data_IF_769400286794
#
_entry.id   IF_769400286794
#
_cell.length_a   1.000
_cell.length_b   1.000
_cell.length_c   1.000
_cell.angle_alpha   90.00
_cell.angle_beta   90.00
_cell.angle_gamma   90.00
#
_symmetry.space_group_name_H-M   'P 1'
#
loop_
_entity.id
_entity.type
_entity.pdbx_description
1 polymer ?
#
# COMPACT_ATOMS: atom_id res chain seq x y z
N UNK A 1 4.02 13.89 -25.07
CA UNK A 1 3.44 12.86 -24.89
C UNK A 1 3.30 11.81 -23.27
N UNK A 2 4.67 11.46 -23.66
CA UNK A 2 4.79 11.03 -22.12
C UNK A 2 5.12 11.86 -21.06
N UNK A 3 5.04 13.05 -20.92
CA UNK A 3 4.73 13.82 -19.66
C UNK A 3 3.02 14.06 -19.95
N UNK A 4 2.44 13.73 -20.45
CA UNK A 4 1.24 14.45 -20.19
C UNK A 4 0.35 12.70 -19.67
N UNK A 5 0.98 11.81 -20.17
CA UNK A 5 0.85 10.37 -20.28
C UNK A 5 1.09 10.56 -18.46
N UNK A 6 2.07 10.78 -17.75
CA UNK A 6 2.51 11.02 -16.68
C UNK A 6 1.89 11.29 -15.39
N UNK A 7 1.09 12.62 -16.09
CA UNK A 7 0.06 13.55 -15.30
C UNK A 7 -0.90 13.14 -15.24
N UNK A 8 -1.46 12.19 -15.86
CA UNK A 8 -2.27 11.67 -16.17
C UNK A 8 -2.63 10.77 -15.30
N UNK A 9 -1.48 9.57 -14.66
CA UNK A 9 -1.46 8.69 -14.05
C UNK A 9 -0.85 9.34 -12.39
N UNK A 10 -0.49 10.23 -12.41
CA UNK A 10 -0.04 10.93 -11.24
C UNK A 10 -1.52 11.46 -10.84
N UNK A 11 -2.51 12.28 -11.46
CA UNK A 11 -3.69 12.50 -11.28
C UNK A 11 -4.83 11.56 -10.75
N UNK A 12 -5.00 10.26 -11.37
CA UNK A 12 -5.62 9.20 -11.03
C UNK A 12 -5.08 8.35 -10.04
N UNK A 13 -4.06 8.31 -9.51
CA UNK A 13 -3.66 7.46 -8.51
C UNK A 13 -3.74 8.42 -7.29
N UNK A 14 -3.91 9.92 -7.73
CA UNK A 14 -3.88 10.89 -6.33
C UNK A 14 -5.66 11.01 -6.27
N UNK A 15 -6.13 10.55 -6.95
CA UNK A 15 -7.36 10.73 -6.83
C UNK A 15 -8.06 9.73 -6.34
N UNK A 16 -7.70 8.14 -6.94
CA UNK A 16 -7.99 7.01 -6.39
C UNK A 16 -7.35 6.92 -4.83
N UNK A 17 -6.36 7.28 -4.47
CA UNK A 17 -5.91 7.17 -3.41
C UNK A 17 -6.23 8.06 -2.01
N UNK A 18 -6.51 9.35 -2.30
CA UNK A 18 -7.36 10.41 -1.65
C UNK A 18 -8.42 9.78 -0.99
N UNK A 19 -9.29 9.08 -1.86
CA UNK A 19 -10.41 8.56 -1.73
C UNK A 19 -10.26 7.60 -0.55
N UNK A 20 -9.08 6.62 -0.81
CA UNK A 20 -9.31 5.84 0.24
C UNK A 20 -8.10 6.15 1.45
N UNK A 21 -7.54 7.01 1.47
CA UNK A 21 -7.01 7.44 2.59
C UNK A 21 -8.19 7.79 3.76
N UNK A 22 -8.93 8.79 3.26
CA UNK A 22 -10.30 9.09 4.11
C UNK A 22 -11.03 8.26 5.12
N UNK A 23 -11.03 7.18 3.94
CA UNK A 23 -12.31 5.83 4.47
C UNK A 23 -11.15 4.78 4.84
N UNK A 24 -9.98 4.68 5.17
CA UNK A 24 -9.19 3.56 5.60
C UNK A 24 -8.14 4.23 6.98
N UNK A 25 -7.97 5.40 7.10
CA UNK A 25 -7.55 6.11 8.26
C UNK A 25 -7.39 5.18 9.44
N UNK A 26 -8.07 5.28 9.89
CA UNK A 26 -8.21 4.23 11.13
C UNK A 26 -7.64 3.03 11.15
N UNK A 27 -7.93 1.83 9.93
CA UNK A 27 -7.68 0.75 9.79
C UNK A 27 -5.73 0.74 9.67
N UNK A 28 -5.46 2.14 8.49
CA UNK A 28 -3.80 2.30 8.48
C UNK A 28 -3.71 2.40 9.39
N UNK A 29 -4.05 3.69 10.55
CA UNK A 29 -3.42 3.76 11.77
C UNK A 29 -2.82 2.92 13.17
N UNK A 30 -4.43 2.19 12.83
CA UNK A 30 -4.19 0.88 13.66
C UNK A 30 -2.96 -0.48 13.02
N UNK A 31 -2.71 -0.72 11.73
CA UNK A 31 -1.68 -0.96 11.29
C UNK A 31 -0.30 -0.64 10.95
N UNK A 32 -0.06 0.62 11.00
CA UNK A 32 1.27 1.23 10.85
C UNK A 32 1.48 1.48 12.51
N UNK A 33 0.56 1.40 13.53
CA UNK A 33 0.71 1.22 14.97
C UNK A 33 1.11 0.16 15.53
N UNK A 34 0.89 -1.04 15.10
CA UNK A 34 1.52 -2.67 14.68
C UNK A 34 2.49 -2.46 14.34
N UNK A 35 3.47 -1.88 13.96
CA UNK A 35 4.56 -1.65 12.66
C UNK A 35 4.97 -0.90 13.49
N UNK A 36 6.23 -1.60 15.10
CA UNK A 36 7.58 -1.04 15.57
C UNK A 36 8.38 -0.53 14.59
N UNK A 37 8.08 0.56 13.95
CA UNK A 37 9.19 0.65 12.94
C UNK A 37 10.72 1.13 14.27
N UNK A 38 11.14 0.52 13.53
CA UNK A 38 12.89 1.47 14.46
C UNK A 38 13.92 1.45 13.12
N UNK A 39 14.30 2.36 12.96
CA UNK A 39 15.53 2.43 11.57
C UNK A 39 15.92 1.40 11.17
N UNK A 40 16.26 -0.03 12.35
CA UNK A 40 16.99 -0.98 11.66
C UNK A 40 16.07 -1.99 11.13
N UNK A 41 14.91 -1.89 11.55
CA UNK A 41 13.82 -3.10 11.34
C UNK A 41 12.93 -2.81 10.12
N UNK A 42 13.00 -1.90 10.00
CA UNK A 42 11.64 -0.68 9.57
C UNK A 42 11.27 -1.01 7.49
N UNK A 43 12.44 -1.71 7.12
CA UNK A 43 12.66 -1.96 5.90
C UNK A 43 11.57 -3.10 5.99
N UNK A 44 12.66 -4.60 6.41
CA UNK A 44 12.34 -5.89 6.52
C UNK A 44 10.34 -5.73 6.80
N UNK A 45 10.09 -5.13 8.26
CA UNK A 45 8.79 -5.06 8.47
C UNK A 45 7.53 -4.31 7.08
N UNK A 46 7.91 -3.30 6.46
CA UNK A 46 7.53 -2.92 5.43
C UNK A 46 7.43 -4.09 4.42
N UNK A 47 8.46 -4.68 3.42
CA UNK A 47 8.47 -5.76 2.75
C UNK A 47 7.73 -6.84 3.13
N UNK A 48 7.44 -7.08 4.83
CA UNK A 48 6.38 -8.78 5.31
C UNK A 48 5.11 -8.24 4.65
N UNK A 49 4.73 -6.73 5.60
CA UNK A 49 3.31 -6.37 4.61
C UNK A 49 3.01 -6.35 3.34
N UNK A 50 4.05 -6.46 2.81
CA UNK A 50 3.79 -5.54 1.00
C UNK A 50 3.69 -7.38 0.57
N UNK A 51 4.30 -8.20 1.11
CA UNK A 51 4.32 -9.33 0.50
C UNK A 51 3.18 -10.24 1.15
N UNK A 52 2.76 -10.10 2.24
CA UNK A 52 1.45 -10.37 2.57
C UNK A 52 0.13 -9.55 1.37
N UNK A 53 0.02 -8.03 1.54
CA UNK A 53 -0.65 -7.62 0.49
C UNK A 53 -1.17 -8.28 -0.57
N UNK A 54 0.43 -8.58 -1.81
CA UNK A 54 0.40 -9.42 -2.94
C UNK A 54 0.68 -10.63 -2.73
N UNK A 55 0.62 -11.83 -1.60
CA UNK A 55 0.76 -13.18 -1.65
C UNK A 55 -0.29 -13.49 -2.54
N UNK A 56 -1.50 -13.30 -2.77
CA UNK A 56 -2.03 -14.21 -3.86
C UNK A 56 -2.40 -13.05 -5.18
N UNK A 57 -1.60 -12.63 -5.10
CA UNK A 57 -1.31 -11.63 -6.71
C UNK A 57 -1.70 -10.27 -6.85
N UNK A 58 -1.41 -9.84 -8.35
CA UNK A 58 -1.43 -8.47 -8.39
C UNK A 58 -2.67 -8.20 -8.65
N UNK A 59 -3.17 -7.06 -8.62
CA UNK A 59 -4.49 -6.09 -9.38
C UNK A 59 -3.85 -4.51 -8.97
N UNK A 60 -4.56 -3.75 -9.45
CA UNK A 60 -4.91 -2.29 -9.64
C UNK A 60 -5.27 -1.79 -8.13
N UNK A 61 -6.22 -2.35 -7.61
CA UNK A 61 -6.71 -1.87 -6.18
C UNK A 61 -5.75 -1.65 -5.25
N UNK A 62 -4.82 -3.59 -5.48
CA UNK A 62 -3.70 -3.72 -4.32
C UNK A 62 -2.72 -2.62 -4.80
N UNK A 63 -2.46 -1.92 -5.93
CA UNK A 63 -1.61 -0.91 -6.80
C UNK A 63 -1.59 0.22 -5.92
N UNK A 64 -2.88 0.99 -5.71
CA UNK A 64 -3.08 1.83 -5.15
C UNK A 64 -3.28 1.62 -3.77
N UNK A 65 -3.74 0.48 -3.11
CA UNK A 65 -3.59 0.22 -1.67
C UNK A 65 -2.01 0.80 -1.36
N UNK A 66 -1.50 0.06 -2.27
CA UNK A 66 0.36 0.25 -1.55
C UNK A 66 0.56 1.97 -1.71
N UNK A 67 0.16 2.76 -2.37
CA UNK A 67 0.72 4.13 -2.41
C UNK A 67 -0.46 5.15 -1.32
N UNK A 68 -1.75 4.61 -1.29
CA UNK A 68 -2.50 5.05 -0.21
C UNK A 68 -1.86 5.04 1.24
N UNK A 69 -1.35 3.19 1.61
CA UNK A 69 -0.42 2.99 2.66
C UNK A 69 1.14 3.92 2.94
N UNK A 70 1.73 3.91 1.50
CA UNK A 70 3.41 4.92 1.94
C UNK A 70 3.05 6.22 2.24
N UNK A 71 1.78 6.77 1.79
CA UNK A 71 1.38 8.19 2.22
C UNK A 71 0.85 8.23 3.47
N UNK A 72 0.28 7.23 3.72
CA UNK A 72 -0.26 6.90 5.61
C UNK A 72 0.97 7.01 6.65
N UNK A 73 2.08 5.80 6.38
CA UNK A 73 3.05 5.66 6.81
C UNK A 73 4.00 7.01 6.88
N UNK A 74 4.34 7.73 5.59
CA UNK A 74 4.83 9.17 5.64
C UNK A 74 4.18 10.34 6.82
N UNK A 75 2.88 10.38 6.77
CA UNK A 75 2.29 11.14 7.36
C UNK A 75 2.08 10.98 8.95
N UNK A 76 2.21 9.52 9.34
CA UNK A 76 2.63 9.73 10.75
C UNK A 76 4.29 9.69 11.03
N UNK A 77 5.32 9.35 9.97
CA UNK A 77 6.36 9.40 10.57
C UNK A 77 6.49 11.34 10.77
N UNK A 78 5.70 11.84 10.20
CA UNK A 78 6.02 13.46 10.54
C UNK A 78 5.36 13.94 11.69
N UNK A 79 4.31 13.13 11.99
CA UNK A 79 2.91 13.50 13.27
C UNK A 79 4.12 12.76 14.62
N UNK A 80 5.10 11.93 14.44
CA UNK A 80 6.16 11.36 15.20
C UNK A 80 7.35 11.76 15.17
N UNK A 81 7.32 12.79 14.65
CA UNK A 81 8.89 13.69 14.85
C UNK A 81 9.92 12.78 14.08
N UNK A 82 9.93 11.53 12.83
CA UNK A 82 10.63 10.75 12.38
C UNK A 82 10.65 10.89 11.20
N UNK A 83 10.47 12.36 10.94
CA UNK A 83 10.67 12.44 9.22
C UNK A 83 11.64 12.29 8.36
N UNK A 84 12.90 11.53 9.16
CA UNK A 84 14.31 11.08 8.03
C UNK A 84 13.72 10.13 7.53
N UNK A 85 12.82 9.22 7.88
CA UNK A 85 12.17 8.05 7.18
C UNK A 85 10.94 8.02 5.89
N UNK A 86 10.65 9.35 5.94
CA UNK A 86 10.06 9.51 4.59
C UNK A 86 10.84 9.24 3.39
N UNK A 87 11.67 9.59 3.13
CA UNK A 87 12.94 8.86 1.86
C UNK A 87 12.74 7.48 2.04
N UNK A 88 13.73 7.04 2.96
CA UNK A 88 13.46 5.78 3.27
C UNK A 88 12.38 5.00 2.87
N UNK A 89 10.99 5.62 3.25
CA UNK A 89 9.72 4.79 2.70
C UNK A 89 9.45 4.98 0.95
N UNK A 90 9.84 5.72 0.79
CA UNK A 90 9.54 6.24 -0.60
C UNK A 90 10.49 5.53 -1.45
N UNK A 91 11.96 5.02 -1.15
CA UNK A 91 12.95 4.04 -1.68
C UNK A 91 12.11 3.09 -1.49
N UNK A 92 11.80 2.43 -0.67
CA UNK A 92 11.27 0.98 -0.44
C UNK A 92 9.88 0.67 -1.31
N UNK A 93 8.74 1.86 -1.00
CA UNK A 93 8.15 1.15 -2.51
C UNK A 93 8.38 1.11 -3.89
N UNK A 94 9.44 1.98 -3.80
CA UNK A 94 9.82 2.03 -5.67
C UNK A 94 10.48 0.70 -6.00
N UNK A 95 12.00 0.08 -4.76
CA UNK A 95 12.10 -1.03 -4.95
C UNK A 95 10.77 -2.09 -5.28
N UNK A 96 10.08 -2.09 -4.13
CA UNK A 96 9.14 -2.99 -4.17
C UNK A 96 8.24 -3.01 -5.08
N UNK A 97 7.83 -2.04 -5.63
CA UNK A 97 7.14 -1.92 -7.27
C UNK A 97 8.01 -2.46 -8.33
N UNK A 98 9.43 -1.67 -8.24
CA UNK A 98 10.14 -2.57 -9.48
C UNK A 98 10.40 -3.73 -9.50
N UNK A 99 10.27 -4.71 -8.27
CA UNK A 99 10.96 -5.65 -7.92
C UNK A 99 10.05 -6.91 -8.27
N UNK A 100 8.48 -6.73 -7.64
CA UNK A 100 7.45 -7.68 -7.42
C UNK A 100 6.00 -6.82 -8.23
N UNK A 101 5.99 -5.83 -8.64
CA UNK A 101 4.55 -4.77 -9.35
C UNK A 101 4.95 -4.93 -10.84
N UNK A 102 5.70 -4.27 -10.95
CA UNK A 102 6.48 -4.04 -12.59
C UNK A 102 6.35 -4.50 -13.27
N UNK A 103 6.53 -6.35 -13.52
CA UNK A 103 6.02 -7.35 -14.50
C UNK A 103 4.74 -7.05 -14.78
N UNK A 104 3.67 -7.75 -13.49
CA UNK A 104 2.15 -7.33 -13.86
C UNK A 104 1.92 -6.14 -14.60
N UNK A 105 2.34 -5.18 -14.25
CA UNK A 105 1.71 -3.65 -14.38
C UNK A 105 2.56 -4.09 -15.86
N UNK A 106 3.28 -4.57 -16.35
CA UNK A 106 3.72 -4.76 -18.01
C UNK A 106 2.91 -5.14 -18.86
N UNK A 107 2.68 -6.21 -18.05
CA UNK A 107 1.54 -7.66 -18.77
C UNK A 107 -0.12 -6.93 -18.61
N UNK A 108 -0.07 -6.03 -18.26
CA UNK A 108 -1.59 -5.06 -18.61
C UNK A 108 -1.70 -4.07 -19.25
N UNK A 109 -0.51 -3.75 -19.83
CA UNK A 109 -0.46 -2.88 -21.21
C UNK A 109 -0.10 -1.74 -20.48
N UNK A 110 0.52 -1.38 -19.18
CA UNK A 110 1.82 -0.49 -18.24
C UNK A 110 0.71 0.70 -17.61
N UNK A 111 1.47 1.39 -17.05
CA UNK A 111 0.69 2.28 -16.15
C UNK A 111 -0.35 3.48 -17.10
N UNK A 112 -0.49 3.62 -18.71
CA UNK A 112 -1.18 3.75 -19.75
C UNK A 112 -2.62 3.35 -19.21
N UNK A 113 -2.72 2.39 -19.20
CA UNK A 113 -4.00 1.40 -19.25
C UNK A 113 -4.85 2.21 -17.60
N UNK A 114 -3.85 1.99 -16.63
CA UNK A 114 -4.47 2.49 -15.71
C UNK A 114 -4.97 4.19 -15.66
N UNK A 115 -4.78 4.55 -16.75
CA UNK A 115 -4.90 6.02 -15.96
C UNK A 115 -5.99 6.38 -17.06
N UNK A 116 -5.94 5.22 -18.33
CA UNK A 116 -7.53 5.57 -19.00
C UNK A 116 -8.93 5.14 -18.42
N UNK A 117 -8.73 3.55 -17.35
CA UNK A 117 -9.97 2.73 -16.70
C UNK A 117 -9.82 3.49 -15.47
N UNK A 118 -8.86 4.75 -14.51
CA UNK A 118 -9.16 5.20 -13.57
C UNK A 118 -9.23 6.42 -13.53
N UNK A 119 -8.50 6.99 -14.83
CA UNK A 119 -8.85 8.30 -15.20
C UNK A 119 -10.15 9.15 -16.05
N UNK A 120 -10.99 8.10 -16.59
CA UNK A 120 -12.63 8.47 -16.98
C UNK A 120 -13.13 8.19 -16.22
N UNK A 121 -13.47 6.86 -15.19
CA UNK A 121 -14.25 6.25 -14.26
C UNK A 121 -14.17 6.27 -12.96
N UNK A 122 -12.71 7.30 -12.45
CA UNK A 122 -12.00 7.04 -11.54
C UNK A 122 -12.84 6.77 -9.74
N UNK A 123 -13.97 7.69 -10.34
CA UNK A 123 -14.41 7.70 -8.58
C UNK A 123 -15.38 5.94 -9.14
N UNK A 124 -15.95 6.06 -10.24
CA UNK A 124 -17.19 4.56 -9.61
C UNK A 124 -16.12 3.29 -9.80
N UNK A 125 -14.69 3.38 -10.16
CA UNK A 125 -13.73 2.15 -10.13
C UNK A 125 -12.75 1.96 -9.01
N UNK A 126 -12.70 3.07 -8.05
CA UNK A 126 -12.23 3.98 -7.21
C UNK A 126 -13.42 2.82 -6.28
N UNK A 127 -14.39 3.24 -6.00
CA UNK A 127 -15.40 2.21 -4.81
C UNK A 127 -15.83 1.18 -5.35
N UNK A 128 -15.42 0.05 -6.28
CA UNK A 128 -15.72 -1.06 -6.49
C UNK A 128 -14.04 -1.76 -6.07
N UNK A 129 -12.90 -0.93 -6.43
CA UNK A 129 -11.75 -1.27 -5.97
C UNK A 129 -11.50 -1.43 -4.53
N UNK A 130 -11.81 -0.09 -3.76
CA UNK A 130 -12.66 0.03 -2.40
C UNK A 130 -13.01 -1.06 -2.02
N UNK A 131 -14.08 -1.16 -1.83
CA UNK A 131 -14.95 -2.58 -1.53
C UNK A 131 -14.00 -3.98 -1.52
N UNK A 132 -13.58 -4.14 -2.83
CA UNK A 132 -12.65 -5.94 -2.54
C UNK A 132 -11.36 -5.65 -2.17
N UNK A 133 -11.08 -4.55 -1.63
CA UNK A 133 -9.93 -4.23 -0.66
C UNK A 133 -10.26 -4.15 0.33
N UNK A 134 -11.51 -2.94 1.06
CA UNK A 134 -11.76 -3.09 2.44
C UNK A 134 -12.39 -4.40 3.04
N UNK A 135 -12.92 -5.67 1.65
CA UNK A 135 -12.97 -7.10 1.82
C UNK A 135 -11.28 -8.26 2.55
N UNK A 136 -10.82 -7.43 1.71
CA UNK A 136 -9.47 -8.17 2.03
C UNK A 136 -8.41 -7.58 2.96
N UNK A 137 -8.49 -6.16 3.10
CA UNK A 137 -7.72 -5.87 4.68
C UNK A 137 -8.87 -5.98 5.77
N UNK A 138 -10.09 -6.00 5.89
CA UNK A 138 -10.66 -6.68 7.19
C UNK A 138 -10.52 -7.97 7.09
N UNK A 139 -10.50 -8.61 6.20
CA UNK A 139 -9.60 -10.33 6.36
C UNK A 139 -8.47 -10.29 6.63
N UNK A 140 -7.63 -9.63 6.03
CA UNK A 140 -6.32 -9.83 6.79
C UNK A 140 -6.33 -9.11 7.82
N UNK A 141 -6.65 -8.22 8.30
CA UNK A 141 -6.21 -8.19 9.71
C UNK A 141 -6.64 -9.08 10.71
N UNK A 142 -7.34 -9.73 10.82
CA UNK A 142 -8.17 -11.13 11.11
C UNK A 142 -6.95 -11.67 11.48
N UNK A 143 -5.84 -12.06 10.07
CA UNK A 143 -5.12 -12.81 9.79
C UNK A 143 -3.59 -12.84 10.91
N UNK A 144 -3.46 -10.97 10.59
CA UNK A 144 -2.22 -10.43 10.94
C UNK A 144 -2.19 -10.27 12.73
N UNK A 145 -3.35 -10.26 13.18
CA UNK A 145 -3.71 -10.85 14.98
C UNK A 145 -3.49 -11.91 15.18
N UNK A 146 -3.67 -12.94 14.57
CA UNK A 146 -3.38 -14.41 14.55
C UNK A 146 -1.70 -14.72 14.50
N UNK A 147 -1.20 -14.21 13.20
CA UNK A 147 0.16 -14.33 12.66
C UNK A 147 1.42 -13.65 14.52
N UNK A 148 0.89 -12.77 14.79
CA UNK A 148 1.01 -11.72 16.08
C UNK A 148 1.70 -12.15 17.16
N UNK A 149 0.20 -13.09 17.55
CA UNK A 149 -0.47 -14.09 18.93
C UNK A 149 0.48 -15.20 18.50
N UNK A 150 0.76 -16.12 17.46
CA UNK A 150 1.26 -17.03 17.79
C UNK A 150 2.59 -16.87 17.46
N UNK A 151 3.56 -15.85 16.89
CA UNK A 151 4.61 -15.79 16.72
C UNK A 151 5.24 -15.64 18.68
N UNK A 152 4.62 -14.69 19.04
CA UNK A 152 4.72 -14.47 20.14
C UNK A 152 4.75 -15.40 21.39
N UNK A 153 3.60 -16.30 21.15
CA UNK A 153 3.54 -17.38 21.75
C UNK A 153 4.75 -18.79 21.45
N UNK A 154 5.00 -18.52 20.44
CA UNK A 154 6.07 -19.86 19.79
C UNK A 154 7.87 -19.52 20.43
N UNK A 155 8.01 -17.89 20.65
CA UNK A 155 9.25 -17.61 21.81
C UNK A 155 9.40 -17.19 22.47
N UNK A 156 8.04 -18.09 23.54
CA UNK A 156 7.84 -18.21 25.05
C UNK A 156 7.99 -19.37 25.46
N UNK A 157 8.16 -20.56 24.47
CA UNK A 157 7.92 -21.96 24.79
C UNK A 157 9.15 -22.30 24.07
N UNK A 158 10.17 -21.87 23.68
CA UNK A 158 11.44 -22.49 23.82
C UNK A 158 12.77 -21.55 24.21
#
# INVERSE_FOLDING_TARGET
>A
AETVAMAAVKEALRDTAGEFELRFTRAFSDLSSQLHITPATAYQSFESVMDEVFRDGVNWGRVVGLFAFGGALCVECVEKEMSSLVGRIAEWMTVYLDVHIQPWIQAQGGWERFSEVFGKDAAAESRRSQESFRKWFLAGMTLFTGVVVGSLFAQKRL
#
